data_IF_567023472644
#
_entry.id   IF_567023472644
#
_cell.length_a   1.000
_cell.length_b   1.000
_cell.length_c   1.000
_cell.angle_alpha   90.00
_cell.angle_beta   90.00
_cell.angle_gamma   90.00
#
_symmetry.space_group_name_H-M   'P 1'
#
loop_
_entity.id
_entity.type
_entity.pdbx_description
1 polymer ?
#
# COMPACT_ATOMS: atom_id res chain seq x y z
N UNK A 1 -19.91 -30.51 -13.52
CA UNK A 1 -19.70 -29.21 -13.71
C UNK A 1 -19.62 -29.58 -15.35
N UNK A 2 -19.96 -28.50 -15.92
CA UNK A 2 -19.51 -28.61 -17.33
C UNK A 2 -18.06 -27.60 -17.26
N UNK A 3 -17.10 -28.11 -18.71
CA UNK A 3 -15.94 -28.15 -18.76
C UNK A 3 -16.14 -26.15 -18.81
N UNK A 4 -16.75 -25.24 -19.40
CA UNK A 4 -16.88 -24.13 -18.97
C UNK A 4 -16.79 -23.73 -17.90
N UNK A 5 -17.76 -24.36 -16.90
CA UNK A 5 -17.12 -23.81 -15.58
C UNK A 5 -16.16 -23.97 -14.61
N UNK A 6 -15.46 -25.17 -15.30
CA UNK A 6 -13.87 -25.46 -14.84
C UNK A 6 -13.00 -24.19 -15.29
N UNK A 7 -13.04 -23.75 -16.45
CA UNK A 7 -11.91 -23.22 -17.12
C UNK A 7 -12.26 -21.80 -16.75
N UNK A 8 -13.41 -21.42 -16.36
CA UNK A 8 -14.02 -20.10 -15.77
C UNK A 8 -13.45 -19.62 -14.31
N UNK A 9 -13.95 -20.80 -13.52
CA UNK A 9 -12.43 -20.91 -12.47
C UNK A 9 -11.59 -20.65 -12.15
N UNK A 10 -10.83 -21.54 -13.05
CA UNK A 10 -9.00 -21.26 -13.29
C UNK A 10 -8.51 -19.66 -13.65
N UNK A 11 -9.53 -19.17 -14.31
CA UNK A 11 -9.04 -17.67 -14.55
C UNK A 11 -9.44 -16.91 -13.88
N UNK A 12 -10.64 -16.85 -12.60
CA UNK A 12 -11.01 -16.24 -11.69
C UNK A 12 -9.74 -16.60 -10.63
N UNK A 13 -9.47 -17.98 -10.37
CA UNK A 13 -8.01 -17.52 -9.48
C UNK A 13 -7.27 -17.55 -9.72
N UNK A 14 -6.56 -17.80 -11.04
CA UNK A 14 -5.14 -17.18 -11.63
C UNK A 14 -5.50 -15.60 -11.94
N UNK A 15 -6.88 -14.89 -12.01
CA UNK A 15 -6.53 -13.12 -11.49
C UNK A 15 -6.63 -12.72 -10.26
N UNK A 16 -6.84 -13.64 -9.12
CA UNK A 16 -7.32 -13.49 -8.11
C UNK A 16 -5.42 -13.48 -7.69
N UNK A 17 -4.93 -14.55 -7.53
CA UNK A 17 -3.75 -14.88 -6.93
C UNK A 17 -2.67 -14.22 -7.55
N UNK A 18 -2.86 -13.65 -8.82
CA UNK A 18 -2.30 -12.65 -9.51
C UNK A 18 -2.31 -11.04 -9.63
N UNK A 19 -3.69 -10.81 -8.52
CA UNK A 19 -4.02 -9.28 -8.43
C UNK A 19 -4.21 -8.89 -9.18
N UNK A 20 -4.51 -8.86 -10.30
CA UNK A 20 -4.44 -8.47 -12.06
C UNK A 20 -5.63 -7.32 -11.93
N UNK A 21 -6.80 -7.38 -11.53
CA UNK A 21 -7.54 -6.62 -11.13
C UNK A 21 -7.36 -5.27 -9.94
N UNK A 22 -6.79 -5.56 -9.11
CA UNK A 22 -5.71 -4.17 -8.36
C UNK A 22 -4.96 -3.57 -8.97
N UNK A 23 -3.98 -4.85 -9.60
CA UNK A 23 -3.02 -3.77 -10.70
C UNK A 23 -3.77 -2.83 -11.21
N UNK A 24 -4.99 -3.00 -12.29
CA UNK A 24 -5.08 -2.22 -13.40
C UNK A 24 -6.41 -1.08 -12.59
N UNK A 25 -6.99 -1.25 -11.60
CA UNK A 25 -7.41 -0.32 -10.90
C UNK A 25 -6.61 0.56 -10.63
N UNK A 26 -5.13 0.76 -10.27
CA UNK A 26 -4.10 1.67 -9.45
C UNK A 26 -3.76 2.12 -10.78
N UNK A 27 -3.36 1.77 -11.88
CA UNK A 27 -3.31 2.00 -13.33
C UNK A 27 -4.33 3.06 -13.98
N UNK A 28 -5.38 2.53 -13.71
CA UNK A 28 -6.57 3.30 -14.09
C UNK A 28 -6.43 4.72 -13.00
N UNK A 29 -6.71 4.49 -11.66
CA UNK A 29 -6.24 5.63 -11.04
C UNK A 29 -5.29 6.73 -11.35
N UNK A 30 -4.40 5.92 -11.76
CA UNK A 30 -2.88 6.44 -11.95
C UNK A 30 -3.67 7.81 -13.23
N UNK A 31 -3.89 6.73 -14.21
CA UNK A 31 -4.23 7.63 -15.99
C UNK A 31 -5.37 9.14 -15.29
N UNK A 32 -6.14 8.79 -14.49
CA UNK A 32 -7.63 9.96 -14.13
C UNK A 32 -6.96 10.82 -13.35
N UNK A 33 -5.60 10.87 -12.35
CA UNK A 33 -5.01 11.77 -11.67
C UNK A 33 -4.17 12.52 -12.65
N UNK A 34 -3.29 11.83 -13.71
CA UNK A 34 -2.60 12.30 -14.17
C UNK A 34 -2.62 12.80 -15.34
N UNK A 35 -3.88 12.53 -15.91
CA UNK A 35 -4.34 12.83 -17.16
C UNK A 35 -3.38 12.90 -18.39
N UNK A 36 -2.46 11.64 -18.52
CA UNK A 36 -1.59 11.95 -19.30
C UNK A 36 -2.19 12.07 -21.16
N UNK A 37 -1.48 13.13 -22.32
CA UNK A 37 -1.42 13.20 -22.93
C UNK A 37 -1.73 12.16 -23.87
N UNK A 38 -0.19 10.95 -23.74
CA UNK A 38 -0.23 9.75 -23.87
C UNK A 38 -0.70 8.53 -23.12
N UNK A 39 -1.61 7.93 -22.88
CA UNK A 39 -2.26 6.75 -21.95
C UNK A 39 -1.28 6.00 -22.04
N UNK A 40 -1.07 5.44 -23.34
CA UNK A 40 -0.01 3.94 -23.69
C UNK A 40 1.31 4.01 -23.32
N UNK A 41 1.77 5.01 -23.91
CA UNK A 41 3.04 4.84 -23.31
C UNK A 41 3.22 6.11 -21.89
N UNK A 42 2.09 5.84 -20.89
CA UNK A 42 2.36 6.10 -19.42
C UNK A 42 2.06 4.89 -18.92
N UNK A 43 1.12 4.08 -18.94
CA UNK A 43 1.27 3.14 -18.56
C UNK A 43 2.02 2.34 -19.11
N UNK A 44 2.64 2.15 -20.22
CA UNK A 44 3.89 1.41 -20.18
C UNK A 44 5.18 1.17 -19.19
N UNK A 45 5.35 2.79 -18.93
CA UNK A 45 6.67 3.22 -18.18
C UNK A 45 5.99 3.12 -16.54
N UNK A 46 4.18 3.00 -16.30
CA UNK A 46 4.21 2.27 -14.67
C UNK A 46 4.48 1.15 -14.68
N UNK A 47 4.62 0.25 -15.84
CA UNK A 47 4.65 -1.05 -15.33
C UNK A 47 5.81 -1.59 -15.78
N UNK A 48 6.52 -0.93 -16.27
CA UNK A 48 7.83 -1.32 -16.24
C UNK A 48 8.84 -0.45 -14.95
N UNK A 49 8.40 0.35 -14.32
CA UNK A 49 8.44 0.70 -13.12
C UNK A 49 8.52 -0.59 -12.04
N UNK A 50 6.98 -0.74 -11.89
CA UNK A 50 6.68 -1.75 -11.51
C UNK A 50 7.57 -3.03 -10.83
N UNK A 51 7.34 -3.21 -12.51
CA UNK A 51 8.11 -4.77 -13.20
C UNK A 51 9.48 -4.80 -12.44
N UNK A 52 10.26 -3.61 -12.13
CA UNK A 52 12.17 -3.09 -12.05
C UNK A 52 11.77 -3.36 -10.64
N UNK A 53 11.06 -2.61 -9.72
CA UNK A 53 10.88 -2.34 -8.54
C UNK A 53 10.47 -3.56 -7.56
N UNK A 54 9.61 -4.40 -8.52
CA UNK A 54 8.83 -5.91 -8.34
C UNK A 54 7.59 -5.31 -7.31
N UNK A 55 6.93 -6.54 -6.58
CA UNK A 55 5.83 -6.58 -6.41
C UNK A 55 5.79 -6.05 -4.67
N UNK A 56 6.91 -5.34 -4.88
CA UNK A 56 6.96 -3.90 -3.59
C UNK A 56 6.40 -2.70 -4.29
N UNK A 57 6.03 -2.10 -5.32
CA UNK A 57 5.29 -1.38 -5.90
C UNK A 57 3.72 -0.83 -5.37
N UNK A 58 3.07 -1.63 -4.57
CA UNK A 58 2.01 -1.43 -3.46
C UNK A 58 2.33 -1.41 -2.27
N UNK A 59 3.70 -1.02 -1.74
CA UNK A 59 4.43 -0.61 -0.82
C UNK A 59 4.30 0.82 -0.68
N UNK A 60 3.19 1.26 0.55
CA UNK A 60 4.17 2.99 0.33
C UNK A 60 5.43 2.94 0.39
N UNK A 61 5.54 4.15 -0.09
CA UNK A 61 7.49 4.36 -0.76
C UNK A 61 7.21 5.12 0.83
N UNK A 62 8.83 4.62 0.91
CA UNK A 62 9.52 5.34 2.12
C UNK A 62 8.79 6.63 2.99
N UNK A 63 9.14 7.74 1.41
CA UNK A 63 8.62 9.01 2.19
C UNK A 63 7.19 9.49 1.80
N UNK A 64 6.22 8.40 1.23
CA UNK A 64 4.75 8.25 1.91
C UNK A 64 4.49 8.20 3.16
N UNK A 65 5.17 7.61 3.95
CA UNK A 65 4.94 6.85 5.27
C UNK A 65 5.94 7.80 6.26
N UNK A 66 7.08 8.50 5.69
CA UNK A 66 7.75 9.35 6.35
C UNK A 66 6.72 10.91 6.22
N UNK A 67 6.23 11.03 5.23
CA UNK A 67 5.05 12.53 4.69
C UNK A 67 3.77 11.94 5.64
N UNK A 68 3.60 10.57 5.99
CA UNK A 68 2.32 10.51 7.35
C UNK A 68 2.95 10.78 8.60
N UNK A 69 4.07 10.20 8.96
CA UNK A 69 5.05 10.41 9.86
C UNK A 69 4.91 12.04 11.07
N UNK A 70 5.29 12.88 9.34
CA UNK A 70 5.70 14.18 9.89
C UNK A 70 4.18 14.88 9.69
N UNK A 71 3.15 14.63 9.55
CA UNK A 71 1.28 15.18 9.87
C UNK A 71 1.49 14.71 11.23
N UNK A 72 1.61 13.89 11.46
CA UNK A 72 1.36 13.20 13.02
C UNK A 72 2.58 13.91 13.71
N UNK A 73 3.39 14.26 13.55
CA UNK A 73 4.70 15.04 14.49
C UNK A 73 4.22 16.69 14.47
N UNK A 74 2.79 17.12 14.61
CA UNK A 74 2.70 18.73 14.22
C UNK A 74 3.70 19.48 15.07
N UNK A 75 4.39 19.07 15.70
CA UNK A 75 5.15 19.90 16.92
C UNK A 75 6.56 19.92 16.62
N UNK A 76 7.23 19.07 15.44
CA UNK A 76 8.12 19.15 14.82
C UNK A 76 9.62 18.44 16.08
N UNK A 77 9.02 17.73 16.67
CA UNK A 77 9.81 17.51 17.98
C UNK A 77 10.59 15.92 17.46
N UNK A 78 10.19 15.43 16.61
CA UNK A 78 10.88 14.45 15.94
C UNK A 78 10.77 12.87 16.64
N UNK A 79 9.46 13.19 17.70
CA UNK A 79 8.90 11.95 17.82
C UNK A 79 7.44 12.53 18.43
N UNK A 80 6.64 11.09 18.62
CA UNK A 80 5.35 11.39 18.56
C UNK A 80 5.06 10.31 19.17
N UNK A 81 3.44 10.54 20.24
CA UNK A 81 3.21 9.27 21.32
C UNK A 81 2.76 8.09 20.45
N UNK A 82 2.70 7.21 21.56
CA UNK A 82 2.18 5.77 21.00
C UNK A 82 0.63 5.87 20.05
N UNK A 83 -0.37 7.11 20.69
CA UNK A 83 -1.67 7.03 20.15
C UNK A 83 -1.47 7.92 18.79
N UNK A 84 -0.84 8.67 18.71
CA UNK A 84 -0.28 9.60 17.60
C UNK A 84 -0.10 8.54 16.60
N UNK A 85 1.04 7.51 16.72
CA UNK A 85 1.74 6.43 15.73
C UNK A 85 0.47 5.92 15.40
N UNK A 86 0.00 5.11 16.56
CA UNK A 86 -1.32 4.38 16.11
C UNK A 86 -2.65 4.34 15.19
N UNK A 87 -2.99 6.10 15.74
CA UNK A 87 -3.68 6.62 14.25
C UNK A 87 -3.00 6.96 12.88
N UNK A 88 -1.92 7.26 13.00
CA UNK A 88 -1.25 7.70 11.72
C UNK A 88 -1.03 6.42 10.77
N UNK A 89 -0.62 5.13 11.65
CA UNK A 89 -0.86 3.80 11.01
C UNK A 89 -2.30 3.68 10.44
N UNK A 90 -3.19 3.87 11.62
CA UNK A 90 -4.66 3.12 10.77
C UNK A 90 -4.71 4.07 9.80
N UNK A 91 -3.94 5.20 9.45
CA UNK A 91 -4.86 6.13 8.37
C UNK A 91 -4.03 6.00 7.02
N UNK A 92 -2.96 4.31 7.31
CA UNK A 92 -2.40 4.26 6.26
C UNK A 92 -3.26 2.74 5.86
N UNK A 93 -3.89 1.80 6.81
CA UNK A 93 -4.30 0.72 6.21
C UNK A 93 -5.55 0.68 5.53
N UNK A 94 -5.20 -0.24 4.04
CA UNK A 94 -5.95 0.08 3.30
C UNK A 94 -7.17 -1.68 3.47
N UNK A 95 -6.89 -2.03 4.27
CA UNK A 95 -7.87 -3.32 4.55
C UNK A 95 -7.96 -3.57 5.94
N UNK A 96 -8.95 -4.27 5.98
CA UNK A 96 -9.54 -5.05 7.55
C UNK A 96 -8.57 -5.65 8.25
N UNK A 97 -7.90 -6.37 7.31
CA UNK A 97 -6.25 -7.11 8.31
C UNK A 97 -5.36 -6.15 8.46
N UNK A 98 -5.15 -5.04 7.71
CA UNK A 98 -4.41 -4.25 8.15
C UNK A 98 -4.35 -3.79 9.40
N UNK A 99 -6.22 -3.58 9.03
CA UNK A 99 -6.28 -2.26 10.66
C UNK A 99 -6.10 -3.09 11.78
N UNK A 100 -6.48 -4.64 11.98
CA UNK A 100 -6.39 -5.63 13.22
C UNK A 100 -4.74 -5.40 13.41
N UNK A 101 -3.99 -5.88 12.29
CA UNK A 101 -2.30 -5.61 12.52
C UNK A 101 -1.96 -4.85 12.94
N UNK A 102 -2.50 -3.53 12.70
CA UNK A 102 -1.88 -2.16 13.18
C UNK A 102 -2.21 -1.95 14.98
N UNK A 103 -3.95 -2.42 15.35
CA UNK A 103 -4.29 -2.71 16.55
C UNK A 103 -3.64 -3.36 17.52
N UNK A 104 -3.19 -4.77 16.96
CA UNK A 104 -2.47 -5.62 17.63
C UNK A 104 -0.57 -5.61 17.68
N UNK A 105 -0.59 -4.36 17.24
CA UNK A 105 0.64 -4.08 17.33
C UNK A 105 1.41 -3.04 18.47
N UNK A 106 2.38 -3.51 18.70
CA UNK A 106 3.22 -2.95 19.91
C UNK A 106 3.84 -2.05 19.75
N UNK A 107 3.27 -0.69 20.32
CA UNK A 107 3.99 0.38 20.08
C UNK A 107 5.22 1.14 21.27
N UNK A 108 5.89 1.96 21.37
CA UNK A 108 6.80 2.67 22.38
C UNK A 108 5.68 3.82 22.86
N UNK A 109 5.95 4.30 23.90
CA UNK A 109 5.37 5.46 24.08
C UNK A 109 5.75 6.34 23.31
N UNK A 110 6.76 6.24 23.08
CA UNK A 110 7.67 7.50 22.39
C UNK A 110 8.00 6.81 20.93
N UNK A 111 7.39 7.31 19.71
CA UNK A 111 8.19 6.58 18.33
C UNK A 111 8.82 7.65 17.87
N UNK A 112 9.58 7.33 17.06
CA UNK A 112 10.56 8.46 16.59
C UNK A 112 10.26 8.06 14.67
N UNK A 113 10.98 8.82 13.76
CA UNK A 113 10.28 8.29 12.06
C UNK A 113 10.84 7.19 12.10
N UNK A 114 11.96 6.46 12.46
CA UNK A 114 12.75 5.00 12.28
C UNK A 114 11.92 4.27 12.61
N UNK A 115 11.26 4.27 14.00
CA UNK A 115 10.36 2.94 14.95
C UNK A 115 9.18 3.12 13.79
N UNK A 116 8.72 4.30 13.62
CA UNK A 116 7.10 4.38 12.83
C UNK A 116 7.24 3.58 11.01
N UNK A 117 8.75 4.17 10.74
CA UNK A 117 8.71 3.61 9.21
C UNK A 117 9.15 1.78 9.50
N UNK A 118 9.93 1.38 10.36
CA UNK A 118 10.12 -0.02 10.61
C UNK A 118 8.51 -0.68 10.77
N UNK A 119 7.80 -0.04 11.85
CA UNK A 119 6.65 -0.92 12.08
C UNK A 119 5.57 -0.55 11.09
N UNK A 120 5.22 0.45 10.15
CA UNK A 120 4.07 0.52 9.13
C UNK A 120 4.47 -0.71 7.90
N UNK A 121 6.08 -0.61 7.79
CA UNK A 121 6.84 -1.76 6.94
C UNK A 121 5.92 -3.06 7.29
N UNK A 122 6.19 -3.63 8.36
CA UNK A 122 6.30 -4.77 9.64
C UNK A 122 3.66 -4.92 9.24
N UNK A 123 3.71 -3.91 9.57
CA UNK A 123 2.00 -3.85 10.18
C UNK A 123 0.99 -3.98 8.58
N UNK A 124 1.94 -3.34 7.18
CA UNK A 124 1.03 -2.55 6.32
C UNK A 124 1.60 -3.36 4.77
N UNK A 125 2.51 -4.32 5.06
CA UNK A 125 2.93 -5.69 4.36
C UNK A 125 1.58 -6.26 4.11
N UNK A 126 1.51 -6.33 2.21
CA UNK A 126 0.47 -7.06 1.94
C UNK A 126 1.33 -8.56 1.75
N UNK A 127 0.52 -9.30 2.90
CA UNK A 127 0.95 -10.82 2.97
C UNK A 127 -0.42 -11.38 2.59
#
# INVERSE_FOLDING_TARGET
MSAEGEELQKAEEYLRKHRILELFNDLCASVCFHKPGDVRGFLLQELQLREREGAQAGNFEDAEIKAVFNLADLMQMGVISESQARRALLSLANSQKQKEDVEALELPPEVDETIFLQKAKDALQFR
#
